data_IF_238163894117
#
_entry.id   IF_238163894117
#
_cell.length_a   1.000
_cell.length_b   1.000
_cell.length_c   1.000
_cell.angle_alpha   90.00
_cell.angle_beta   90.00
_cell.angle_gamma   90.00
#
_symmetry.space_group_name_H-M   'P 1'
#
loop_
_entity.id
_entity.type
_entity.pdbx_description
1 polymer ?
#
# COMPACT_ATOMS: atom_id res chain seq x y z
N UNK A 1 -28.69 16.08 -3.87
CA UNK A 1 -29.68 16.57 -2.74
C UNK A 1 -29.36 16.72 -1.38
N UNK A 2 -27.93 16.65 -1.29
CA UNK A 2 -27.21 17.49 0.01
C UNK A 2 -27.16 16.92 1.22
N UNK A 3 -27.91 16.08 1.85
CA UNK A 3 -28.69 14.94 2.80
C UNK A 3 -27.01 13.98 3.07
N UNK A 4 -26.66 13.05 2.04
CA UNK A 4 -26.10 11.78 2.29
C UNK A 4 -24.68 12.20 2.87
N UNK A 5 -23.72 12.72 2.03
CA UNK A 5 -22.56 12.91 1.97
C UNK A 5 -21.92 14.15 2.87
N UNK A 6 -23.10 15.06 2.41
CA UNK A 6 -22.97 16.40 3.19
C UNK A 6 -23.48 16.22 4.72
N UNK A 7 -24.60 15.50 4.50
CA UNK A 7 -24.48 14.62 6.35
C UNK A 7 -23.93 14.50 6.87
N UNK A 8 -23.04 13.29 6.62
CA UNK A 8 -21.73 12.20 6.93
C UNK A 8 -20.42 13.30 7.20
N UNK A 9 -20.24 14.28 6.68
CA UNK A 9 -19.17 15.33 6.50
C UNK A 9 -19.46 16.14 7.96
N UNK A 10 -20.57 16.52 8.06
CA UNK A 10 -21.54 17.68 9.07
C UNK A 10 -21.66 17.22 10.57
N UNK A 11 -21.98 16.08 10.03
CA UNK A 11 -21.96 15.01 11.46
C UNK A 11 -20.46 14.64 12.27
N UNK A 12 -19.46 14.21 11.27
CA UNK A 12 -18.41 13.78 11.43
C UNK A 12 -17.89 15.42 12.37
N UNK A 13 -17.47 16.53 11.64
CA UNK A 13 -17.37 17.79 12.33
C UNK A 13 -17.95 17.89 13.70
N UNK A 14 -19.35 17.84 13.91
CA UNK A 14 -19.37 17.93 15.22
C UNK A 14 -19.23 16.78 16.17
N UNK A 15 -18.95 15.56 15.73
CA UNK A 15 -18.81 14.56 16.68
C UNK A 15 -16.96 14.69 17.28
N UNK A 16 -16.67 15.27 16.33
CA UNK A 16 -14.96 15.31 16.40
C UNK A 16 -14.99 16.75 17.28
N UNK A 17 -15.60 17.60 16.74
CA UNK A 17 -15.71 18.65 18.26
C UNK A 17 -16.39 18.27 20.12
N UNK A 18 -17.57 17.50 19.91
CA UNK A 18 -17.88 16.64 20.67
C UNK A 18 -16.90 15.95 21.84
N UNK A 19 -15.67 15.46 21.11
CA UNK A 19 -14.79 14.26 21.51
C UNK A 19 -14.09 15.40 22.08
N UNK A 20 -13.68 16.87 21.77
CA UNK A 20 -12.39 17.67 21.80
C UNK A 20 -12.55 18.09 22.97
N UNK A 21 -13.87 18.64 22.87
CA UNK A 21 -14.77 19.24 24.50
C UNK A 21 -15.07 18.91 25.31
N UNK A 22 -15.31 17.35 25.00
CA UNK A 22 -16.35 16.48 26.23
C UNK A 22 -15.59 15.52 26.28
N UNK A 23 -14.56 15.12 26.03
CA UNK A 23 -13.69 13.54 26.13
C UNK A 23 -14.61 12.50 25.59
N UNK A 24 -15.58 12.63 25.30
CA UNK A 24 -17.26 11.39 24.49
C UNK A 24 -17.71 11.82 23.40
N UNK A 25 -18.09 10.96 22.87
CA UNK A 25 -18.75 10.98 21.37
C UNK A 25 -20.29 10.23 21.49
N UNK A 26 -21.35 10.82 20.88
CA UNK A 26 -22.38 10.47 20.81
C UNK A 26 -22.94 10.23 19.23
N UNK A 27 -22.35 9.49 18.34
CA UNK A 27 -22.61 9.17 16.76
C UNK A 27 -23.80 9.07 16.82
N UNK A 28 -24.76 8.62 17.27
CA UNK A 28 -26.74 8.19 17.01
C UNK A 28 -27.29 9.43 17.54
N UNK A 29 -27.02 9.95 18.51
CA UNK A 29 -27.30 11.24 18.63
C UNK A 29 -27.28 12.61 17.69
N UNK A 30 -25.79 12.54 17.74
CA UNK A 30 -25.69 13.56 16.50
C UNK A 30 -26.27 13.71 15.16
N UNK A 31 -26.46 12.44 14.56
CA UNK A 31 -27.27 12.27 13.48
C UNK A 31 -28.92 11.84 13.68
N UNK A 32 -29.31 11.98 14.71
CA UNK A 32 -31.06 12.10 15.20
C UNK A 32 -30.75 13.87 15.21
N UNK A 33 -30.50 14.52 15.64
CA UNK A 33 -30.21 16.09 15.94
C UNK A 33 -30.10 16.35 14.87
N UNK A 34 -29.31 15.89 13.63
CA UNK A 34 -29.21 16.57 12.04
C UNK A 34 -30.18 16.72 11.31
N UNK A 35 -31.07 15.07 11.57
CA UNK A 35 -32.51 14.72 11.00
C UNK A 35 -33.56 15.88 11.56
N UNK A 36 -33.38 16.01 12.60
CA UNK A 36 -34.45 16.97 13.22
C UNK A 36 -34.58 18.56 12.64
N UNK A 37 -32.87 18.96 12.03
CA UNK A 37 -32.55 20.62 11.01
C UNK A 37 -33.35 20.12 10.03
N UNK A 38 -32.75 18.90 8.93
CA UNK A 38 -33.16 18.32 7.64
C UNK A 38 -33.03 17.21 7.70
N UNK A 39 -34.65 16.40 6.98
CA UNK A 39 -34.74 15.34 6.76
C UNK A 39 -33.56 14.72 6.14
N UNK A 40 -33.67 13.49 6.70
CA UNK A 40 -32.54 12.16 5.56
C UNK A 40 -31.48 12.42 5.62
N UNK A 41 -30.59 13.37 6.83
CA UNK A 41 -29.35 13.61 7.05
C UNK A 41 -28.55 12.25 7.55
N UNK A 42 -27.27 12.16 6.57
CA UNK A 42 -26.87 10.32 6.80
C UNK A 42 -27.71 9.49 5.93
N UNK A 43 -27.67 9.67 5.03
CA UNK A 43 -29.01 9.13 4.30
C UNK A 43 -28.85 6.88 4.37
N UNK A 44 -27.65 6.74 4.00
CA UNK A 44 -27.85 5.00 3.80
C UNK A 44 -26.77 4.55 5.27
N UNK A 45 -26.95 2.87 4.90
CA UNK A 45 -26.48 2.06 6.32
C UNK A 45 -24.86 2.58 6.31
N UNK A 46 -24.32 2.49 5.36
CA UNK A 46 -22.96 2.44 4.96
C UNK A 46 -22.00 3.70 5.08
N UNK A 47 -22.84 5.19 5.02
CA UNK A 47 -22.45 6.15 5.37
C UNK A 47 -22.68 6.64 7.15
N UNK A 48 -23.47 5.45 7.66
CA UNK A 48 -23.65 5.62 9.15
C UNK A 48 -22.08 4.85 9.66
N UNK A 49 -21.84 3.57 8.87
CA UNK A 49 -21.10 2.99 9.19
C UNK A 49 -19.58 3.75 8.79
N UNK A 50 -18.98 4.08 7.80
CA UNK A 50 -18.33 4.92 7.20
C UNK A 50 -18.00 6.20 8.43
N UNK A 51 -19.04 6.90 8.92
CA UNK A 51 -19.03 7.72 10.04
C UNK A 51 -18.47 7.28 11.55
N UNK A 52 -18.72 5.81 11.99
CA UNK A 52 -18.25 5.37 12.97
C UNK A 52 -16.83 5.09 13.09
N UNK A 53 -16.75 4.78 11.85
CA UNK A 53 -15.45 3.92 11.18
C UNK A 53 -14.28 5.61 11.23
N UNK A 54 -14.81 6.51 10.09
CA UNK A 54 -13.87 7.92 10.78
C UNK A 54 -13.90 8.45 11.84
N UNK A 55 -14.68 8.18 12.87
CA UNK A 55 -14.51 8.57 14.00
C UNK A 55 -13.63 8.01 14.84
N UNK A 56 -13.64 6.58 14.89
CA UNK A 56 -12.69 5.44 15.34
C UNK A 56 -11.23 5.94 14.92
N UNK A 57 -11.03 6.18 13.76
CA UNK A 57 -9.80 6.47 13.05
C UNK A 57 -9.21 7.79 13.27
N UNK A 58 -10.09 8.55 12.93
CA UNK A 58 -9.88 10.37 13.71
C UNK A 58 -8.89 10.05 15.24
N UNK A 59 -10.15 9.74 16.46
CA UNK A 59 -9.36 9.53 17.85
C UNK A 59 -8.45 8.87 17.93
N UNK A 60 -8.27 7.86 17.48
CA UNK A 60 -7.20 6.70 17.10
C UNK A 60 -5.64 7.38 16.89
N UNK A 61 -5.89 7.90 15.84
CA UNK A 61 -4.82 9.14 14.98
C UNK A 61 -4.45 10.55 15.80
N UNK A 62 -5.56 10.94 16.68
CA UNK A 62 -5.58 12.64 16.66
C UNK A 62 -4.02 12.90 17.67
N UNK A 63 -3.27 11.83 18.35
CA UNK A 63 -1.76 12.29 18.98
C UNK A 63 -1.00 11.95 17.89
N UNK A 64 -0.69 11.31 17.12
CA UNK A 64 -0.29 10.98 16.25
C UNK A 64 0.12 12.34 15.33
N UNK A 65 -0.67 13.42 15.08
CA UNK A 65 -0.01 14.14 14.53
C UNK A 65 0.84 15.45 15.33
N UNK A 66 2.11 15.45 14.54
CA UNK A 66 3.04 16.33 15.92
C UNK A 66 3.17 17.67 15.09
N UNK A 67 3.11 18.98 15.46
CA UNK A 67 3.57 19.90 14.65
C UNK A 67 5.47 19.86 15.02
N UNK A 68 5.67 20.69 13.70
CA UNK A 68 7.35 20.31 13.60
C UNK A 68 8.39 21.11 14.72
N UNK A 69 7.71 22.59 15.45
CA UNK A 69 7.83 23.17 16.40
C UNK A 69 7.99 22.04 17.59
N UNK A 70 7.35 21.26 18.00
CA UNK A 70 6.88 20.39 18.90
C UNK A 70 7.88 19.15 19.05
N UNK A 71 8.57 19.04 17.89
CA UNK A 71 9.53 17.63 17.53
C UNK A 71 10.79 18.20 18.67
N UNK A 72 10.48 17.57 19.90
CA UNK A 72 11.87 18.25 20.61
C UNK A 72 12.28 17.18 21.34
N UNK A 73 11.47 15.59 21.43
CA UNK A 73 11.83 14.80 22.68
C UNK A 73 10.99 13.93 21.16
N UNK A 74 11.38 12.31 21.27
CA UNK A 74 10.73 11.53 20.72
C UNK A 74 10.22 10.79 21.98
N UNK A 75 8.62 10.30 21.65
CA UNK A 75 7.91 9.38 22.71
C UNK A 75 9.02 8.01 22.85
N UNK A 76 8.83 7.92 24.68
CA UNK A 76 9.47 6.23 25.05
C UNK A 76 8.47 5.53 24.25
N UNK A 77 9.12 4.36 23.94
CA UNK A 77 9.19 3.03 23.27
C UNK A 77 7.53 2.32 23.96
N UNK A 78 7.88 2.33 24.94
CA UNK A 78 6.21 2.23 25.04
C UNK A 78 4.78 2.82 24.42
N UNK A 79 4.79 4.13 23.95
CA UNK A 79 3.94 4.75 23.52
C UNK A 79 3.76 4.24 22.52
N UNK A 80 5.75 4.85 21.74
CA UNK A 80 5.55 4.17 20.06
C UNK A 80 4.93 2.67 19.98
N UNK A 81 4.83 1.92 20.97
CA UNK A 81 4.29 0.59 20.76
C UNK A 81 3.11 0.65 20.64
N UNK A 82 2.42 1.17 21.69
CA UNK A 82 0.74 1.42 21.57
C UNK A 82 0.29 1.91 20.40
N UNK A 83 0.86 3.27 19.90
CA UNK A 83 0.55 4.08 19.15
C UNK A 83 0.48 3.03 17.60
N UNK A 84 1.45 1.74 17.11
CA UNK A 84 1.62 1.25 16.30
C UNK A 84 0.38 0.20 16.66
N UNK A 85 0.43 -0.37 17.68
CA UNK A 85 -0.91 -1.36 17.65
C UNK A 85 -2.41 -0.95 17.63
N UNK A 86 -2.23 0.49 17.92
CA UNK A 86 -3.36 1.35 17.87
C UNK A 86 -3.67 1.29 16.28
N UNK A 87 -2.60 1.78 15.89
CA UNK A 87 -2.63 1.34 13.72
C UNK A 87 -3.05 0.43 13.46
N UNK A 88 -2.68 -0.75 14.18
CA UNK A 88 -3.08 -1.95 13.29
C UNK A 88 -4.71 -2.59 13.63
N UNK A 89 -5.44 -2.27 14.98
CA UNK A 89 -5.96 -2.40 15.65
C UNK A 89 -7.31 -1.67 14.42
N UNK A 90 -7.31 -0.54 14.34
CA UNK A 90 -8.09 0.36 13.22
C UNK A 90 -8.22 0.07 11.96
N UNK A 91 -7.06 -0.43 11.23
CA UNK A 91 -6.81 -0.98 9.93
C UNK A 91 -7.74 -2.19 9.97
N UNK A 92 -7.22 -2.86 11.22
CA UNK A 92 -7.77 -4.42 10.72
C UNK A 92 -9.58 -3.98 10.89
N UNK A 93 -10.04 -3.15 11.40
CA UNK A 93 -10.91 -2.58 11.60
C UNK A 93 -12.04 -2.55 10.21
N UNK A 94 -11.43 -1.26 9.68
CA UNK A 94 -11.23 -0.86 7.89
C UNK A 94 -11.03 -2.22 7.04
N UNK A 95 -10.29 -2.92 7.41
CA UNK A 95 -10.58 -4.41 6.68
C UNK A 95 -11.69 -4.87 6.37
N UNK A 96 -11.97 -5.29 7.45
CA UNK A 96 -13.39 -6.09 8.04
C UNK A 96 -14.97 -5.66 7.06
N UNK A 97 -15.11 -4.44 7.42
CA UNK A 97 -16.24 -3.52 6.86
C UNK A 97 -16.11 -3.51 5.13
N UNK A 98 -14.62 -3.56 4.40
CA UNK A 98 -14.46 -3.48 3.15
C UNK A 98 -14.91 -5.05 2.60
N UNK A 99 -14.43 -5.99 3.23
CA UNK A 99 -14.60 -7.35 2.73
C UNK A 99 -16.39 -7.14 3.06
N UNK A 100 -17.00 -7.09 4.21
CA UNK A 100 -18.22 -6.88 4.28
C UNK A 100 -19.18 -6.36 2.87
N UNK A 101 -18.59 -5.00 2.40
CA UNK A 101 -19.24 -4.23 1.20
C UNK A 101 -18.95 -5.17 0.17
N UNK A 102 -17.50 -5.76 0.00
CA UNK A 102 -17.48 -6.54 -1.87
C UNK A 102 -18.23 -7.47 -1.42
N UNK A 103 -18.54 -8.44 0.15
CA UNK A 103 -19.31 -9.84 -0.57
C UNK A 103 -20.99 -9.15 -0.78
N UNK A 104 -21.09 -8.16 -0.66
CA UNK A 104 -22.40 -7.79 -0.49
C UNK A 104 -22.98 -7.25 -2.12
N UNK A 105 -22.09 -6.73 -2.83
CA UNK A 105 -21.68 -6.18 -4.10
C UNK A 105 -21.49 -7.85 -5.17
N UNK A 106 -20.70 -8.64 -4.50
CA UNK A 106 -20.59 -9.90 -5.38
C UNK A 106 -21.76 -10.53 -5.06
N UNK A 107 -23.10 -10.53 -4.83
CA UNK A 107 -23.94 -11.72 -4.35
C UNK A 107 -24.78 -10.97 -5.88
N UNK A 108 -24.52 -10.38 -6.71
CA UNK A 108 -24.99 -10.07 -7.64
C UNK A 108 -23.62 -10.40 -9.61
N UNK A 109 -22.64 -11.08 -8.87
CA UNK A 109 -21.83 -11.72 -10.60
C UNK A 109 -21.08 -12.85 -9.80
N UNK A 110 -21.85 -13.96 -10.89
CA UNK A 110 -21.16 -15.51 -10.46
C UNK A 110 -19.71 -15.32 -11.69
N UNK A 111 -19.17 -16.43 -10.92
CA UNK A 111 -18.26 -16.59 -11.55
C UNK A 111 -16.81 -15.60 -12.18
N UNK A 112 -16.20 -14.76 -10.57
CA UNK A 112 -14.54 -14.95 -10.50
C UNK A 112 -14.38 -15.26 -9.52
N UNK A 113 -13.83 -16.80 -9.67
CA UNK A 113 -12.98 -17.76 -8.73
C UNK A 113 -11.78 -16.58 -8.11
N UNK A 114 -11.85 -16.36 -6.81
CA UNK A 114 -11.67 -15.30 -6.10
C UNK A 114 -10.35 -15.45 -6.23
N UNK A 115 -9.65 -14.36 -6.86
CA UNK A 115 -8.55 -13.74 -7.50
C UNK A 115 -6.66 -13.98 -7.04
N UNK A 116 -7.77 -12.85 -5.74
CA UNK A 116 -6.80 -13.09 -4.22
C UNK A 116 -6.01 -14.25 -3.64
N UNK A 117 -7.54 -15.06 -3.71
CA UNK A 117 -6.73 -16.61 -2.79
C UNK A 117 -6.05 -17.35 -4.24
N UNK A 118 -6.27 -16.77 -5.01
CA UNK A 118 -5.04 -17.65 -6.08
C UNK A 118 -3.84 -17.05 -5.95
N UNK A 119 -3.56 -15.65 -5.57
CA UNK A 119 -2.38 -15.21 -5.59
C UNK A 119 -1.85 -15.81 -4.16
N UNK A 120 -2.17 -16.28 -3.40
CA UNK A 120 -1.39 -16.53 -2.32
C UNK A 120 -1.17 -17.64 -2.34
N UNK A 121 -1.08 -18.88 -3.63
CA UNK A 121 -0.50 -20.30 -4.35
C UNK A 121 0.66 -19.75 -5.46
N UNK A 122 0.76 -18.75 -5.66
CA UNK A 122 1.67 -18.27 -6.78
C UNK A 122 3.09 -18.49 -6.23
N UNK A 123 4.07 -19.23 -7.20
CA UNK A 123 5.47 -19.66 -6.89
C UNK A 123 6.08 -18.05 -6.91
N UNK A 124 6.36 -17.24 -8.02
CA UNK A 124 6.38 -15.70 -7.74
C UNK A 124 6.62 -15.09 -6.26
N UNK A 125 5.78 -15.89 -5.43
CA UNK A 125 5.43 -14.63 -4.15
C UNK A 125 6.74 -15.77 -2.89
N UNK A 126 7.51 -14.71 -2.86
CA UNK A 126 8.76 -15.19 -1.51
C UNK A 126 7.88 -16.28 -0.37
N UNK A 127 6.54 -15.07 0.31
CA UNK A 127 5.96 -15.20 1.72
C UNK A 127 4.80 -15.12 0.71
N UNK A 128 3.62 -16.30 1.23
CA UNK A 128 2.56 -16.57 1.10
C UNK A 128 1.34 -15.22 1.52
N UNK A 129 1.66 -14.91 2.64
CA UNK A 129 1.22 -14.31 3.46
C UNK A 129 1.73 -12.83 3.15
N UNK A 130 2.33 -12.53 2.06
CA UNK A 130 2.74 -11.26 1.63
C UNK A 130 2.71 -11.21 0.22
N UNK A 131 1.50 -11.11 -0.14
CA UNK A 131 0.78 -10.62 -1.24
C UNK A 131 0.03 -9.33 -1.95
N UNK A 132 -0.02 -9.06 -3.22
CA UNK A 132 -0.73 -7.12 -3.33
C UNK A 132 -1.75 -7.47 -3.79
N UNK A 133 -2.41 -7.07 -3.57
CA UNK A 133 -3.81 -6.32 -3.67
C UNK A 133 -4.24 -6.43 -5.15
N UNK A 134 -5.18 -6.86 -5.44
CA UNK A 134 -5.65 -7.07 -7.52
C UNK A 134 -5.72 -5.47 -7.81
N UNK A 135 -6.15 -4.76 -7.07
CA UNK A 135 -6.99 -3.30 -7.46
C UNK A 135 -5.39 -2.40 -7.13
N UNK A 136 -4.42 -2.96 -6.98
CA UNK A 136 -3.23 -2.20 -6.44
C UNK A 136 -1.84 -2.67 -7.09
N UNK A 137 -2.16 -3.59 -7.96
CA UNK A 137 -0.62 -4.21 -8.34
C UNK A 137 -0.52 -3.72 -9.43
N UNK A 138 0.59 -4.03 -10.26
CA UNK A 138 1.50 -4.06 -11.48
C UNK A 138 0.43 -4.91 -12.52
N UNK A 139 0.40 -4.65 -13.48
CA UNK A 139 0.06 -5.63 -14.55
C UNK A 139 1.50 -5.72 -15.70
N UNK A 140 1.77 -6.89 -16.22
CA UNK A 140 2.88 -6.82 -16.91
C UNK A 140 2.40 -7.13 -18.34
N UNK A 141 2.90 -6.55 -19.25
CA UNK A 141 2.20 -6.82 -20.59
C UNK A 141 2.77 -7.78 -21.34
N UNK A 142 2.24 -8.42 -21.51
CA UNK A 142 2.55 -10.11 -22.06
C UNK A 142 2.76 -10.90 -23.18
N UNK A 143 3.61 -11.50 -23.63
CA UNK A 143 4.21 -12.31 -25.33
C UNK A 143 3.67 -13.55 -24.58
N UNK A 144 3.26 -14.39 -25.81
CA UNK A 144 2.92 -15.61 -25.68
C UNK A 144 3.43 -16.39 -25.10
N UNK A 145 4.94 -16.15 -24.70
CA UNK A 145 5.99 -16.87 -24.30
C UNK A 145 6.79 -16.40 -23.09
N UNK A 146 5.85 -15.36 -22.70
CA UNK A 146 5.91 -14.62 -20.56
C UNK A 146 4.98 -15.79 -20.06
N UNK A 147 5.45 -15.86 -18.45
CA UNK A 147 4.87 -16.33 -17.68
C UNK A 147 4.07 -15.46 -16.75
N UNK A 148 2.90 -14.75 -18.09
CA UNK A 148 1.93 -14.06 -17.63
C UNK A 148 2.07 -12.83 -16.93
N UNK A 149 1.11 -12.00 -16.11
CA UNK A 149 1.04 -10.66 -16.22
C UNK A 149 1.26 -10.11 -14.62
N UNK A 150 2.06 -11.09 -14.16
CA UNK A 150 1.92 -11.10 -12.29
C UNK A 150 3.17 -11.12 -12.05
N UNK A 151 3.43 -10.10 -10.93
CA UNK A 151 5.03 -9.88 -10.38
C UNK A 151 4.59 -8.97 -8.79
N UNK A 152 4.91 -9.78 -7.75
CA UNK A 152 4.43 -9.49 -6.35
C UNK A 152 5.40 -7.93 -6.43
N UNK A 153 4.03 -6.97 -6.24
CA UNK A 153 4.11 -5.32 -6.02
C UNK A 153 2.99 -4.92 -6.18
N UNK A 154 3.31 -3.76 -5.51
CA UNK A 154 2.18 -3.11 -4.96
C UNK A 154 2.39 -1.66 -5.56
N UNK A 155 1.18 -0.90 -6.10
CA UNK A 155 1.45 1.21 -6.28
C UNK A 155 1.26 1.21 -4.97
N UNK A 156 2.15 2.68 -4.52
CA UNK A 156 1.95 3.30 -3.24
C UNK A 156 1.86 4.29 -3.78
N UNK A 157 0.85 5.43 -3.46
CA UNK A 157 0.56 6.73 -3.65
C UNK A 157 1.62 7.20 -2.84
N UNK A 158 2.04 8.01 -3.64
CA UNK A 158 3.50 9.15 -2.86
C UNK A 158 2.40 10.82 -2.25
N UNK A 159 2.80 11.14 -1.59
CA UNK A 159 2.43 12.42 -0.55
C UNK A 159 1.42 13.61 -1.55
N UNK A 160 2.03 13.97 -2.64
CA UNK A 160 2.01 14.65 -3.44
C UNK A 160 0.39 14.21 -4.54
N UNK A 161 -0.13 12.93 -4.03
CA UNK A 161 -0.28 11.84 -5.49
C UNK A 161 -0.55 12.04 -7.27
N UNK A 162 0.25 13.13 -7.05
CA UNK A 162 0.80 12.87 -8.92
C UNK A 162 1.85 11.90 -9.18
N UNK A 163 2.45 11.29 -8.37
CA UNK A 163 3.89 10.43 -8.71
C UNK A 163 3.47 8.83 -7.67
N UNK A 164 3.52 7.78 -7.64
CA UNK A 164 3.62 6.52 -6.98
C UNK A 164 4.34 5.69 -7.17
N UNK A 165 5.01 5.40 -6.21
CA UNK A 165 6.21 4.21 -5.60
C UNK A 165 5.61 3.14 -5.92
N UNK A 166 6.26 1.75 -6.74
CA UNK A 166 5.81 0.63 -6.83
C UNK A 166 7.16 0.23 -5.80
N UNK A 167 6.67 -0.91 -4.62
CA UNK A 167 7.30 -1.70 -3.38
C UNK A 167 6.84 -2.90 -4.02
N UNK A 168 8.29 -3.89 -4.01
CA UNK A 168 8.33 -4.69 -4.52
C UNK A 168 9.11 -5.74 -3.67
N UNK A 169 8.75 -7.15 -3.44
CA UNK A 169 9.74 -7.73 -2.73
C UNK A 169 10.89 -7.78 -3.50
N UNK A 170 12.27 -8.28 -2.99
CA UNK A 170 13.81 -8.98 -3.82
C UNK A 170 13.11 -9.31 -4.54
N UNK A 171 13.93 -9.57 -6.03
CA UNK A 171 13.76 -10.43 -7.55
C UNK A 171 14.21 -11.66 -6.56
N UNK A 172 13.35 -13.06 -7.16
CA UNK A 172 13.73 -14.66 -6.79
C UNK A 172 14.40 -14.93 -8.16
N UNK A 173 15.08 -15.75 -8.06
CA UNK A 173 15.63 -16.66 -9.36
C UNK A 173 14.61 -16.88 -10.55
N UNK A 174 13.13 -17.18 -9.94
CA UNK A 174 11.92 -17.36 -10.81
C UNK A 174 11.39 -16.33 -11.26
N UNK A 175 11.69 -14.99 -10.44
CA UNK A 175 11.14 -13.65 -11.04
C UNK A 175 11.92 -12.19 -11.04
N UNK A 176 13.15 -12.67 -11.32
CA UNK A 176 14.05 -11.82 -12.38
C UNK A 176 13.97 -10.70 -13.31
N UNK A 177 13.50 -11.70 -14.46
CA UNK A 177 12.76 -10.99 -16.08
C UNK A 177 11.73 -10.01 -15.40
N UNK A 178 10.77 -11.00 -15.00
CA UNK A 178 9.48 -10.35 -14.38
C UNK A 178 9.67 -8.72 -13.87
N UNK A 179 10.83 -8.46 -12.90
CA UNK A 179 11.38 -7.43 -12.01
C UNK A 179 11.73 -6.62 -13.40
N UNK A 180 12.87 -6.67 -14.55
CA UNK A 180 13.41 -5.83 -14.94
C UNK A 180 12.05 -5.46 -16.58
N UNK A 181 11.14 -6.30 -16.85
CA UNK A 181 9.73 -5.97 -17.17
C UNK A 181 9.52 -4.86 -16.43
N UNK A 182 8.69 -5.55 -15.04
CA UNK A 182 8.48 -4.42 -14.20
C UNK A 182 8.77 -2.54 -14.65
N UNK A 183 10.15 -2.78 -14.25
CA UNK A 183 11.30 -1.38 -14.07
C UNK A 183 10.77 -0.84 -15.75
N UNK A 184 11.25 -1.69 -16.64
CA UNK A 184 11.07 -1.25 -18.44
C UNK A 184 10.22 -0.70 -18.15
N UNK A 185 8.98 -1.31 -18.15
CA UNK A 185 7.47 -0.95 -18.50
C UNK A 185 6.82 0.46 -17.94
N UNK A 186 7.21 0.66 -16.83
CA UNK A 186 6.83 1.44 -15.95
C UNK A 186 7.62 2.65 -15.59
N UNK A 187 8.75 2.62 -16.39
CA UNK A 187 9.98 3.60 -16.60
C UNK A 187 10.57 4.30 -15.39
N UNK A 188 10.52 3.02 -14.69
CA UNK A 188 11.45 3.29 -13.54
C UNK A 188 12.87 3.89 -13.20
N UNK A 189 13.02 4.97 -12.97
CA UNK A 189 14.28 5.42 -13.11
C UNK A 189 15.15 5.49 -11.83
N UNK A 190 14.57 4.80 -10.59
CA UNK A 190 15.48 5.02 -9.32
C UNK A 190 14.96 3.67 -8.63
N UNK A 191 15.72 3.28 -8.43
CA UNK A 191 15.69 1.69 -7.63
C UNK A 191 16.13 1.45 -5.97
N UNK A 192 15.63 1.88 -5.01
CA UNK A 192 15.87 1.27 -3.50
C UNK A 192 15.87 -0.02 -3.10
N UNK A 193 16.81 -0.24 -3.05
CA UNK A 193 17.31 -1.99 -2.12
C UNK A 193 17.74 -1.47 -0.86
N UNK A 194 17.09 -2.90 -0.33
CA UNK A 194 17.29 -3.33 1.41
C UNK A 194 18.01 -4.24 1.38
N UNK A 195 18.75 -4.81 2.25
CA UNK A 195 19.15 -5.84 2.52
C UNK A 195 19.92 -6.68 1.65
N UNK A 196 20.31 -6.15 0.76
CA UNK A 196 20.81 -7.02 -0.81
C UNK A 196 21.87 -7.99 -0.11
N UNK A 197 22.68 -7.61 1.03
CA UNK A 197 23.50 -8.52 1.60
C UNK A 197 22.92 -9.93 2.30
N UNK A 198 21.59 -9.72 2.37
CA UNK A 198 20.95 -11.02 2.60
C UNK A 198 21.19 -12.07 1.76
N UNK A 199 21.41 -12.23 0.34
CA UNK A 199 21.97 -12.83 -0.69
C UNK A 199 22.82 -13.89 -0.56
N UNK A 200 23.68 -13.84 0.80
CA UNK A 200 24.61 -14.57 1.41
C UNK A 200 24.08 -15.77 1.84
N UNK A 201 23.14 -15.40 2.60
CA UNK A 201 22.29 -16.53 3.44
C UNK A 201 21.56 -17.19 3.26
N UNK A 202 19.73 -16.18 2.61
CA UNK A 202 19.29 -16.70 1.32
C UNK A 202 18.80 -16.54 0.11
N UNK A 203 19.21 -17.81 -0.66
CA UNK A 203 19.13 -18.26 -1.73
C UNK A 203 18.02 -18.42 -2.48
N UNK A 204 17.13 -17.61 -1.83
CA UNK A 204 15.39 -17.18 -2.42
C UNK A 204 16.33 -15.65 -3.08
N UNK A 205 17.16 -14.88 -2.22
CA UNK A 205 17.09 -13.76 -3.17
C UNK A 205 17.96 -14.08 -4.65
N UNK A 206 17.71 -13.51 -5.69
CA UNK A 206 18.53 -13.83 -6.61
C UNK A 206 19.56 -12.23 -7.01
N UNK A 207 20.65 -12.54 -7.80
CA UNK A 207 21.60 -11.23 -8.12
C UNK A 207 20.68 -10.48 -9.33
N UNK A 208 20.34 -9.51 -9.08
CA UNK A 208 19.25 -9.04 -9.64
C UNK A 208 19.78 -7.46 -10.69
N UNK A 209 21.37 -7.33 -10.08
CA UNK A 209 21.57 -5.83 -10.51
C UNK A 209 23.66 -6.54 -10.60
N UNK A 210 23.68 -6.07 -11.52
CA UNK A 210 25.75 -6.05 -11.69
C UNK A 210 26.69 -5.80 -10.32
N UNK A 211 27.62 -6.74 -9.84
CA UNK A 211 28.29 -6.08 -8.65
C UNK A 211 29.11 -5.13 -8.45
N UNK A 212 29.80 -5.32 -9.71
CA UNK A 212 31.10 -4.25 -9.80
C UNK A 212 30.57 -2.79 -11.19
N UNK A 213 31.72 -2.25 -10.62
CA UNK A 213 31.25 -1.31 -12.36
C UNK A 213 32.10 -2.05 -13.38
N UNK A 214 31.47 -1.73 -14.39
CA UNK A 214 31.51 -2.65 -15.70
C UNK A 214 31.59 -3.70 -16.04
N UNK A 215 30.49 -4.27 -15.21
CA UNK A 215 29.98 -5.19 -15.13
C UNK A 215 28.95 -5.81 -15.92
N UNK A 216 28.33 -6.27 -16.44
CA UNK A 216 27.00 -6.57 -17.17
C UNK A 216 26.06 -7.86 -16.56
N UNK A 217 25.15 -7.81 -16.38
CA UNK A 217 23.84 -9.12 -15.58
C UNK A 217 23.19 -9.41 -16.93
N UNK A 218 23.12 -10.33 -17.34
CA UNK A 218 21.78 -10.88 -18.80
C UNK A 218 21.09 -11.77 -17.72
N UNK A 219 19.63 -11.33 -18.01
CA UNK A 219 18.57 -11.45 -17.89
C UNK A 219 17.82 -11.72 -18.44
N UNK A 220 17.09 -13.00 -19.17
CA UNK A 220 16.16 -12.47 -20.44
C UNK A 220 16.58 -12.40 -21.89
N UNK A 221 15.58 -10.88 -22.29
CA UNK A 221 15.40 -10.06 -22.86
C UNK A 221 16.17 -9.09 -22.23
N UNK A 222 16.56 -9.02 -20.69
CA UNK A 222 17.31 -7.83 -20.32
C UNK A 222 18.53 -8.11 -20.71
N UNK A 223 19.68 -7.16 -20.59
CA UNK A 223 21.15 -6.91 -20.61
C UNK A 223 21.16 -5.80 -19.96
N UNK A 224 21.98 -5.48 -17.91
CA UNK A 224 21.67 -4.60 -17.40
C UNK A 224 23.34 -4.56 -17.25
N UNK A 225 24.07 -3.08 -18.08
CA UNK A 225 25.28 -2.66 -17.34
C UNK A 225 25.27 -1.56 -16.32
N UNK A 226 26.12 -2.10 -15.85
CA UNK A 226 26.67 -1.13 -14.54
C UNK A 226 27.64 0.14 -14.79
N UNK A 227 27.29 1.03 -15.24
CA UNK A 227 28.06 2.31 -15.73
C UNK A 227 29.12 2.71 -14.48
N UNK A 228 28.79 3.06 -13.42
CA UNK A 228 29.31 3.63 -12.49
C UNK A 228 29.08 2.56 -10.91
N UNK A 229 30.04 2.51 -10.03
CA UNK A 229 29.85 2.16 -8.77
C UNK A 229 30.55 3.18 -7.87
N UNK A 230 29.42 3.47 -6.67
CA UNK A 230 30.09 3.92 -5.42
C UNK A 230 29.23 3.70 -3.98
N UNK A 231 30.80 3.63 -2.88
CA UNK A 231 30.54 2.81 -1.98
C UNK A 231 30.39 3.88 -0.88
N UNK A 232 29.73 4.44 -0.48
CA UNK A 232 29.60 5.35 0.75
C UNK A 232 29.20 4.54 1.72
N UNK A 233 29.67 5.26 3.23
CA UNK A 233 29.44 4.76 4.29
C UNK A 233 28.10 4.25 4.88
N UNK A 234 27.31 4.78 4.17
CA UNK A 234 25.41 4.54 4.33
C UNK A 234 24.22 3.63 3.82
N UNK A 235 25.39 3.41 2.08
CA UNK A 235 24.56 2.75 1.53
C UNK A 235 26.02 2.72 0.10
N UNK A 236 25.41 1.40 -0.98
CA UNK A 236 25.77 1.67 -2.27
C UNK A 236 25.18 2.53 -3.42
N UNK A 237 25.77 3.40 -4.42
CA UNK A 237 25.24 3.71 -5.75
C UNK A 237 25.32 3.14 -6.77
N UNK A 238 24.84 3.04 -7.78
CA UNK A 238 24.64 2.44 -8.61
C UNK A 238 23.99 3.00 -10.24
N UNK A 239 24.98 3.49 -11.19
CA UNK A 239 24.54 3.85 -12.21
C UNK A 239 24.18 2.71 -13.78
N UNK A 240 22.70 2.44 -13.89
CA UNK A 240 22.17 1.36 -14.62
C UNK A 240 21.97 1.23 -16.42
N UNK A 241 22.20 1.02 -16.97
CA UNK A 241 21.95 1.02 -18.23
C UNK A 241 21.50 -0.26 -18.31
N UNK A 242 20.22 -0.29 -19.04
CA UNK A 242 19.09 -1.27 -19.67
C UNK A 242 19.15 -1.25 -20.63
N UNK A 243 19.17 -2.27 -21.40
CA UNK A 243 18.98 -2.67 -22.85
C UNK A 243 18.27 -3.92 -22.68
N UNK A 244 16.97 -3.88 -23.70
CA UNK A 244 16.04 -4.53 -23.87
C UNK A 244 16.17 -5.00 -25.08
N UNK A 245 16.03 -6.09 -25.72
CA UNK A 245 16.08 -7.01 -27.29
C UNK A 245 14.67 -7.01 -27.76
N UNK A 246 13.79 -6.63 -26.76
CA UNK A 246 12.18 -6.52 -26.84
C UNK A 246 12.23 -4.82 -28.35
N UNK A 247 12.99 -4.43 -28.62
CA UNK A 247 12.30 -3.16 -29.78
C UNK A 247 12.31 -3.68 -31.18
#
# INVERSE_FOLDING_TARGET
>A
AGVGRTGTFIALQNILQQAEQKGQVDIFSSVVKLRQDRLLMVQTAGQYEFLHTAVLAAIACSKATLHISNIKYLPDNQTLKNEYLTVCSVISTLSRTKEEEDNLEEENVNESENVYENFKTDLRNRFPTIVPSDNDRPMLSCEPKDNGDYINAVFIQNFDKKSRHIVTQLPMPTTVVEFWRLVSQYNVSVLVAFETDSMVKDKTVSKFAPSSAESALKCGPFNVHNLSYTDDNLWDEQSLQVQSDLS
#
